data_IF_681242057828
#
_entry.id   IF_681242057828
#
_cell.length_a   1.000
_cell.length_b   1.000
_cell.length_c   1.000
_cell.angle_alpha   90.00
_cell.angle_beta   90.00
_cell.angle_gamma   90.00
#
_symmetry.space_group_name_H-M   'P 1'
#
loop_
_entity.id
_entity.type
_entity.pdbx_description
1 polymer ?
#
# COMPACT_ATOMS: atom_id res chain seq x y z
N UNK A 1 3.78 -4.23 -10.89
CA UNK A 1 4.17 -3.87 -12.28
C UNK A 1 4.48 -2.50 -11.91
N UNK A 2 5.93 -2.04 -12.06
CA UNK A 2 5.90 -0.44 -11.93
C UNK A 2 5.82 0.33 -12.96
N UNK A 3 4.52 1.17 -12.98
CA UNK A 3 4.41 2.06 -13.93
C UNK A 3 5.01 3.72 -13.49
N UNK A 4 5.95 3.86 -13.92
CA UNK A 4 6.57 5.44 -13.63
C UNK A 4 5.50 6.38 -13.77
N UNK A 5 4.58 6.53 -15.16
CA UNK A 5 3.93 7.97 -15.59
C UNK A 5 2.72 7.91 -14.77
N UNK A 6 2.62 6.99 -13.81
CA UNK A 6 0.79 6.72 -13.40
C UNK A 6 0.15 7.58 -14.37
N UNK A 7 0.00 6.59 -15.27
CA UNK A 7 -1.25 7.32 -16.16
C UNK A 7 -2.35 6.24 -16.23
N UNK A 8 -1.03 4.80 -16.26
CA UNK A 8 -2.49 3.55 -16.21
C UNK A 8 -2.98 3.37 -14.71
N UNK A 9 -3.65 3.73 -14.15
CA UNK A 9 -4.02 3.55 -12.52
C UNK A 9 -3.99 1.83 -12.05
N UNK A 10 -4.60 0.47 -12.42
CA UNK A 10 -4.35 -0.50 -12.94
C UNK A 10 -5.39 -1.23 -14.07
N UNK A 11 -5.06 -2.40 -14.15
CA UNK A 11 -6.13 -3.27 -15.61
C UNK A 11 -6.54 -4.52 -14.76
N UNK A 12 -7.32 -5.44 -15.63
CA UNK A 12 -7.62 -6.24 -14.96
C UNK A 12 -7.46 -7.25 -16.51
N UNK A 13 -7.33 -8.18 -16.55
CA UNK A 13 -6.86 -9.59 -17.35
C UNK A 13 -7.98 -10.63 -17.07
N UNK A 14 -8.70 -10.61 -18.48
CA UNK A 14 -9.47 -11.80 -18.62
C UNK A 14 -8.89 -13.02 -18.30
N UNK A 15 -9.95 -14.23 -18.76
CA UNK A 15 -9.23 -15.32 -19.17
C UNK A 15 -8.94 -15.55 -20.68
N UNK A 16 -9.15 -14.75 -21.55
CA UNK A 16 -9.22 -14.85 -22.97
C UNK A 16 -8.08 -13.93 -23.30
N UNK A 17 -6.90 -13.40 -22.06
CA UNK A 17 -5.84 -13.21 -22.31
C UNK A 17 -6.21 -11.31 -23.04
N UNK A 18 -7.85 -10.58 -22.80
CA UNK A 18 -7.90 -9.54 -23.16
C UNK A 18 -7.44 -9.14 -21.80
N UNK A 19 -7.10 -7.39 -22.34
CA UNK A 19 -6.50 -6.58 -20.71
C UNK A 19 -7.48 -5.15 -20.52
N UNK A 20 -8.42 -4.74 -20.11
CA UNK A 20 -8.97 -3.67 -19.59
C UNK A 20 -8.11 -3.11 -18.74
N UNK A 21 -7.48 -1.94 -18.88
CA UNK A 21 -6.89 -0.63 -18.33
C UNK A 21 -8.17 0.77 -17.85
N UNK A 22 -7.84 1.07 -16.74
CA UNK A 22 -7.99 2.28 -16.45
C UNK A 22 -6.85 3.49 -16.26
N UNK A 23 -7.24 4.30 -17.34
CA UNK A 23 -6.24 5.82 -17.70
C UNK A 23 -6.84 6.74 -17.43
N UNK A 24 -6.30 7.51 -16.66
CA UNK A 24 -6.38 8.77 -16.12
C UNK A 24 -5.43 9.82 -16.01
N UNK A 25 -5.23 10.73 -16.01
CA UNK A 25 -4.33 12.34 -15.22
C UNK A 25 -4.28 11.62 -13.62
N UNK A 26 -3.01 12.20 -13.16
CA UNK A 26 -3.31 11.87 -11.62
C UNK A 26 -4.01 13.18 -10.97
N UNK A 27 -5.35 12.95 -11.08
CA UNK A 27 -6.03 13.84 -10.35
C UNK A 27 -7.11 13.22 -9.79
N UNK A 28 -7.40 13.21 -8.26
CA UNK A 28 -8.27 12.50 -7.21
C UNK A 28 -10.08 13.05 -7.74
N UNK A 29 -9.86 14.15 -8.25
CA UNK A 29 -11.61 14.24 -8.66
C UNK A 29 -11.98 13.10 -9.36
N UNK A 30 -11.43 12.16 -10.45
CA UNK A 30 -12.26 11.55 -11.14
C UNK A 30 -12.40 10.22 -10.23
N UNK A 31 -11.49 9.75 -9.56
CA UNK A 31 -11.73 8.71 -8.86
C UNK A 31 -12.94 9.06 -7.49
N UNK A 32 -12.49 10.08 -7.02
CA UNK A 32 -13.40 10.66 -5.98
C UNK A 32 -14.87 10.38 -6.24
N UNK A 33 -15.33 11.60 -7.59
CA UNK A 33 -16.36 11.54 -8.02
C UNK A 33 -16.81 9.94 -8.80
N UNK A 34 -16.72 9.33 -8.96
CA UNK A 34 -16.99 8.06 -10.02
C UNK A 34 -16.89 7.24 -8.03
N UNK A 35 -16.84 7.31 -7.17
CA UNK A 35 -16.83 6.59 -5.86
C UNK A 35 -18.62 6.91 -5.43
N UNK A 36 -18.20 8.44 -5.71
CA UNK A 36 -19.80 8.86 -5.04
C UNK A 36 -21.22 8.45 -5.91
N UNK A 37 -20.97 8.48 -7.66
CA UNK A 37 -21.90 8.82 -8.56
C UNK A 37 -22.02 7.31 -8.98
N UNK A 38 -21.12 6.09 -8.58
CA UNK A 38 -21.19 4.98 -8.81
C UNK A 38 -23.16 4.46 -8.80
N UNK A 39 -23.27 3.60 -10.34
CA UNK A 39 -22.34 3.19 -11.52
C UNK A 39 -22.15 4.27 -12.94
N UNK A 40 -22.94 5.23 -12.33
CA UNK A 40 -23.12 6.50 -13.58
C UNK A 40 -21.85 7.32 -13.85
N UNK A 41 -21.44 7.46 -14.72
CA UNK A 41 -20.63 8.52 -15.38
C UNK A 41 -21.14 10.13 -15.81
N UNK A 42 -20.86 10.81 -14.77
CA UNK A 42 -21.04 12.22 -14.73
C UNK A 42 -19.90 13.48 -15.30
N UNK A 43 -20.31 14.44 -16.04
CA UNK A 43 -19.70 15.46 -16.67
C UNK A 43 -18.56 16.26 -14.91
N UNK A 44 -17.36 16.35 -15.11
CA UNK A 44 -16.45 16.65 -13.73
C UNK A 44 -15.51 17.63 -14.36
N UNK A 45 -15.09 18.02 -13.46
CA UNK A 45 -13.54 18.89 -13.28
C UNK A 45 -13.03 18.23 -13.58
N UNK A 46 -12.49 16.96 -13.43
CA UNK A 46 -10.88 16.40 -13.53
C UNK A 46 -10.42 16.87 -15.24
N UNK A 47 -9.32 17.50 -15.05
CA UNK A 47 -8.56 17.38 -16.53
C UNK A 47 -8.75 15.92 -17.35
N UNK A 48 -9.14 15.91 -18.57
CA UNK A 48 -9.22 15.01 -19.59
C UNK A 48 -7.77 14.61 -20.08
N UNK A 49 -7.48 13.51 -20.33
CA UNK A 49 -6.63 12.55 -20.87
C UNK A 49 -6.36 12.89 -22.02
N UNK A 50 -4.99 13.35 -22.56
CA UNK A 50 -4.48 13.56 -24.50
C UNK A 50 -3.77 13.04 -24.50
N UNK A 51 -3.87 12.02 -25.66
CA UNK A 51 -2.96 11.06 -25.79
C UNK A 51 -2.10 11.53 -26.43
N UNK A 52 -2.15 12.80 -27.45
CA UNK A 52 -1.18 13.63 -28.16
C UNK A 52 -0.32 13.75 -27.22
N UNK A 53 -0.32 13.93 -26.08
CA UNK A 53 0.51 15.08 -24.99
C UNK A 53 1.28 13.60 -24.03
N UNK A 54 0.61 12.16 -23.99
CA UNK A 54 0.96 11.17 -22.65
C UNK A 54 2.50 10.67 -23.38
N UNK A 55 3.17 10.63 -24.91
CA UNK A 55 4.70 10.41 -25.29
C UNK A 55 3.84 8.39 -24.59
N UNK A 56 4.80 8.30 -23.60
CA UNK A 56 5.40 6.50 -23.63
C UNK A 56 4.62 6.39 -22.14
N UNK A 57 4.33 4.83 -22.43
CA UNK A 57 3.95 4.16 -21.05
C UNK A 57 4.64 2.96 -21.00
N UNK A 58 5.72 3.27 -19.63
CA UNK A 58 6.38 2.10 -19.47
C UNK A 58 6.34 1.21 -18.58
N UNK A 59 6.30 -0.24 -18.52
CA UNK A 59 6.49 -1.50 -17.52
C UNK A 59 7.50 -1.93 -17.52
N UNK A 60 7.51 -1.84 -15.80
CA UNK A 60 8.50 -3.19 -15.33
C UNK A 60 8.28 -3.90 -14.17
N UNK A 61 9.34 -4.88 -14.00
CA UNK A 61 8.87 -5.61 -12.79
C UNK A 61 9.26 -5.17 -11.57
N UNK A 62 8.96 -5.05 -10.56
CA UNK A 62 9.17 -4.60 -8.85
C UNK A 62 10.51 -5.67 -8.84
N UNK A 63 11.69 -4.80 -8.12
CA UNK A 63 12.90 -5.56 -7.65
C UNK A 63 11.97 -5.92 -6.03
N UNK A 64 12.03 -7.53 -5.87
CA UNK A 64 11.02 -7.61 -4.25
C UNK A 64 12.69 -7.87 -3.65
N UNK A 65 13.77 -8.02 -4.29
CA UNK A 65 14.66 -8.06 -3.22
C UNK A 65 15.12 -6.93 -2.28
N UNK A 66 15.25 -6.08 -3.17
CA UNK A 66 15.54 -4.21 -2.88
C UNK A 66 14.64 -3.78 -2.13
N UNK A 67 12.94 -3.79 -2.80
CA UNK A 67 11.95 -3.27 -1.91
C UNK A 67 11.08 -4.68 -1.29
N UNK A 68 11.55 -4.85 -0.45
CA UNK A 68 11.07 -6.11 0.46
C UNK A 68 9.57 -6.04 1.20
N UNK A 69 8.94 -4.94 1.17
CA UNK A 69 8.10 -4.19 1.93
C UNK A 69 6.59 -4.93 1.01
N UNK A 70 6.93 -4.73 -0.62
CA UNK A 70 6.15 -5.50 -1.34
C UNK A 70 5.72 -6.95 -1.07
N UNK A 71 6.49 -7.97 -1.19
CA UNK A 71 6.58 -9.05 -0.81
C UNK A 71 6.08 -9.59 0.48
N UNK A 72 6.47 -9.00 1.15
CA UNK A 72 5.67 -8.71 3.28
C UNK A 72 4.11 -8.60 2.57
N UNK A 73 3.52 -7.35 2.22
CA UNK A 73 2.46 -7.31 1.98
C UNK A 73 1.47 -8.21 1.54
N UNK A 74 2.19 -9.37 0.30
CA UNK A 74 1.81 -10.12 0.03
C UNK A 74 1.40 -11.28 1.20
N UNK A 75 2.34 -11.44 1.53
CA UNK A 75 2.53 -12.53 2.92
C UNK A 75 1.26 -11.80 3.99
N UNK A 76 1.32 -10.76 3.94
CA UNK A 76 0.31 -10.55 5.23
C UNK A 76 -0.88 -10.79 4.90
N UNK A 77 -1.62 -10.04 3.44
CA UNK A 77 -2.84 -10.28 2.81
C UNK A 77 -3.10 -11.85 3.08
N UNK A 78 -2.03 -12.65 2.69
CA UNK A 78 -2.15 -14.38 2.73
C UNK A 78 -2.64 -14.66 3.67
N UNK A 79 -1.93 -14.03 5.23
CA UNK A 79 -2.18 -14.12 6.67
C UNK A 79 -3.37 -13.98 7.02
N UNK A 80 -3.73 -12.53 6.22
CA UNK A 80 -5.23 -12.35 6.98
C UNK A 80 -5.53 -11.81 8.53
N UNK A 81 -6.10 -11.71 8.87
CA UNK A 81 -6.67 -11.65 10.09
C UNK A 81 -6.02 -10.09 10.90
N UNK A 82 -5.44 -10.23 12.16
CA UNK A 82 -4.58 -8.60 12.87
C UNK A 82 -3.40 -8.32 11.99
N UNK A 83 -3.04 -8.96 11.06
CA UNK A 83 -1.59 -9.16 10.52
C UNK A 83 -1.54 -7.92 9.62
N UNK A 84 -2.41 -7.60 8.90
CA UNK A 84 -2.61 -6.11 8.52
C UNK A 84 -2.79 -4.79 9.16
N UNK A 85 -3.41 -4.66 10.28
CA UNK A 85 -3.63 -4.01 11.19
C UNK A 85 -2.03 -3.60 12.00
N UNK A 86 -1.56 -4.83 11.91
CA UNK A 86 0.42 -4.44 12.39
C UNK A 86 1.29 -4.26 11.11
N UNK A 87 1.06 -4.45 10.74
CA UNK A 87 1.61 -4.11 9.21
C UNK A 87 1.35 -2.63 8.98
N UNK A 88 0.83 -2.61 9.39
CA UNK A 88 -0.08 -0.83 9.05
C UNK A 88 0.20 0.43 10.15
N UNK A 89 0.19 -0.25 11.45
CA UNK A 89 0.89 0.54 12.48
C UNK A 89 2.18 0.39 12.68
N UNK A 90 3.02 -0.58 12.57
CA UNK A 90 4.35 -0.95 12.81
C UNK A 90 5.41 0.12 11.54
N UNK A 91 4.63 -0.13 10.03
CA UNK A 91 4.97 1.14 9.00
C UNK A 91 4.97 2.45 9.43
N UNK A 92 3.83 2.43 10.02
CA UNK A 92 3.38 4.34 10.60
C UNK A 92 4.15 4.85 11.60
N UNK A 93 4.60 4.12 12.62
CA UNK A 93 5.45 4.35 13.77
C UNK A 93 6.72 4.11 13.23
N UNK A 94 7.55 3.61 12.75
CA UNK A 94 9.00 3.25 11.98
C UNK A 94 8.73 4.10 10.71
N UNK A 95 8.03 4.82 10.01
CA UNK A 95 8.19 5.95 9.03
C UNK A 95 8.25 7.59 10.30
N UNK A 96 7.65 7.51 10.84
CA UNK A 96 7.64 8.44 12.05
C UNK A 96 9.07 8.97 12.58
N UNK A 97 9.94 7.64 12.65
CA UNK A 97 11.10 7.38 13.58
C UNK A 97 11.94 7.73 12.88
N UNK A 98 11.99 7.62 11.07
CA UNK A 98 12.48 7.70 9.98
C UNK A 98 12.52 9.19 9.62
N UNK A 99 11.68 9.50 10.00
CA UNK A 99 11.24 11.06 9.47
C UNK A 99 11.62 11.88 10.62
N UNK A 100 11.47 11.40 11.82
CA UNK A 100 12.60 12.17 13.06
C UNK A 100 13.72 12.03 12.69
N UNK A 101 14.39 11.55 11.95
CA UNK A 101 15.90 11.37 11.80
C UNK A 101 16.55 10.42 12.71
N UNK A 102 15.70 9.34 13.45
CA UNK A 102 16.11 8.24 14.15
C UNK A 102 16.56 7.07 14.01
N UNK A 103 16.17 6.48 12.83
CA UNK A 103 16.64 5.43 12.23
C UNK A 103 16.81 5.73 10.54
N UNK A 104 17.26 4.98 9.83
CA UNK A 104 17.36 5.04 8.01
C UNK A 104 16.52 4.28 7.60
N UNK A 105 16.32 4.82 6.36
CA UNK A 105 15.56 4.35 5.60
C UNK A 105 15.18 3.06 5.58
N UNK A 106 16.20 1.97 5.42
CA UNK A 106 16.24 0.51 5.50
C UNK A 106 15.88 -0.10 6.67
N UNK A 107 15.78 0.71 7.60
CA UNK A 107 15.33 0.33 8.82
C UNK A 107 13.78 0.20 9.20
N UNK A 108 13.06 0.79 8.28
CA UNK A 108 11.56 1.01 8.10
C UNK A 108 11.33 -0.54 7.85
N UNK A 109 11.40 -1.17 7.13
CA UNK A 109 11.00 -2.85 6.49
C UNK A 109 11.09 -3.45 7.73
N UNK A 110 12.75 -3.69 7.87
CA UNK A 110 13.05 -4.33 9.05
C UNK A 110 12.14 -4.27 10.19
N UNK A 111 11.50 -3.14 10.76
CA UNK A 111 11.35 -3.21 12.02
C UNK A 111 9.61 -3.62 11.83
N UNK A 112 9.14 -3.28 10.80
CA UNK A 112 7.55 -4.09 10.18
C UNK A 112 8.28 -5.63 10.14
N UNK A 113 9.52 -6.14 9.22
CA UNK A 113 9.41 -7.78 9.86
C UNK A 113 9.49 -8.30 11.26
N UNK A 114 10.09 -7.12 11.76
CA UNK A 114 9.98 -7.96 13.30
C UNK A 114 9.01 -8.08 14.40
N UNK A 115 8.27 -7.33 13.78
CA UNK A 115 6.60 -6.80 14.38
C UNK A 115 5.85 -7.73 14.06
N UNK A 116 6.04 -8.14 12.94
CA UNK A 116 5.04 -9.10 12.45
C UNK A 116 5.35 -10.56 12.68
N UNK A 117 7.08 -11.25 12.87
CA UNK A 117 7.65 -11.85 13.17
C UNK A 117 7.23 -12.75 14.85
N UNK A 118 6.69 -11.55 15.44
CA UNK A 118 6.74 -11.66 17.35
C UNK A 118 5.27 -11.18 17.74
N UNK A 119 4.27 -11.17 16.56
CA UNK A 119 2.70 -11.12 16.08
C UNK A 119 1.91 -12.31 16.39
N UNK A 120 1.26 -12.70 17.09
CA UNK A 120 0.20 -13.62 16.95
C UNK A 120 -0.83 -13.39 16.48
N UNK A 121 -0.68 -13.46 14.96
CA UNK A 121 -2.26 -13.87 14.20
C UNK A 121 -3.35 -13.86 14.80
N UNK A 122 -4.75 -13.17 15.35
CA UNK A 122 -5.72 -13.66 15.26
C UNK A 122 -6.70 -13.17 14.37
N UNK A 123 -6.85 -14.50 13.53
CA UNK A 123 -8.47 -14.60 12.98
C UNK A 123 -9.55 -14.09 12.99
N UNK A 124 -10.07 -14.53 13.73
CA UNK A 124 -11.10 -13.47 14.50
C UNK A 124 -11.17 -12.02 14.57
N UNK A 125 -11.39 -10.99 13.72
CA UNK A 125 -11.54 -9.94 14.14
C UNK A 125 -12.52 -9.09 13.89
N UNK A 126 -12.25 -8.42 15.50
CA UNK A 126 -13.24 -6.97 16.00
C UNK A 126 -12.63 -5.76 15.88
N UNK A 127 -13.30 -4.82 15.98
CA UNK A 127 -12.77 -3.50 15.87
C UNK A 127 -11.64 -3.44 17.01
N UNK A 128 -11.57 -4.00 18.21
CA UNK A 128 -11.23 -3.69 19.29
C UNK A 128 -9.97 -4.50 19.15
N UNK A 129 -9.76 -5.96 18.21
CA UNK A 129 -8.75 -6.42 18.31
C UNK A 129 -7.76 -5.86 17.76
N UNK A 130 -8.53 -5.05 16.49
CA UNK A 130 -7.78 -4.31 15.38
C UNK A 130 -6.70 -3.45 16.21
N UNK A 131 -7.67 -2.61 16.96
CA UNK A 131 -6.95 -1.30 18.01
C UNK A 131 -6.15 -2.06 18.80
N UNK A 132 -6.15 -2.86 19.39
CA UNK A 132 -5.15 -3.59 20.19
C UNK A 132 -3.74 -3.90 19.38
N UNK A 133 -4.43 -4.81 18.57
CA UNK A 133 -2.97 -5.31 17.28
C UNK A 133 -2.10 -4.09 17.12
N UNK A 134 -3.15 -2.71 16.58
CA UNK A 134 -2.21 -1.33 16.19
C UNK A 134 -1.54 -0.90 16.96
N UNK A 135 -1.84 -0.87 18.33
CA UNK A 135 -1.03 -0.17 19.24
C UNK A 135 -0.10 -1.02 20.59
N UNK A 136 -0.28 -2.58 19.93
CA UNK A 136 1.01 -3.28 20.63
C UNK A 136 1.58 -3.70 19.28
N UNK A 137 1.45 -2.85 18.00
CA UNK A 137 2.37 -2.95 16.84
C UNK A 137 3.29 -1.48 17.42
N UNK A 138 2.80 -0.50 17.61
CA UNK A 138 3.74 0.85 18.11
C UNK A 138 4.09 0.65 18.89
N UNK A 139 4.02 -0.37 20.00
CA UNK A 139 4.72 0.15 21.51
C UNK A 139 5.95 -1.42 20.80
N UNK A 140 5.56 -1.99 19.93
CA UNK A 140 6.59 -3.47 19.88
C UNK A 140 8.03 -2.65 18.84
N UNK A 141 8.01 -1.51 18.09
CA UNK A 141 8.50 -0.72 17.24
C UNK A 141 9.38 -0.06 18.29
N UNK A 142 8.68 0.79 19.23
CA UNK A 142 9.49 1.66 20.51
C UNK A 142 10.59 0.68 20.94
N UNK A 143 10.25 -0.47 21.32
CA UNK A 143 10.83 -1.42 21.89
C UNK A 143 11.76 -2.04 21.23
N UNK A 144 11.71 -2.13 20.08
CA UNK A 144 12.73 -2.67 19.28
C UNK A 144 13.82 -1.54 19.04
N UNK A 145 13.55 -0.30 19.15
CA UNK A 145 14.16 0.89 18.93
C UNK A 145 15.27 0.96 20.52
N UNK A 146 14.90 0.59 21.70
CA UNK A 146 15.70 0.61 22.69
C UNK A 146 16.12 -0.29 22.80
N UNK A 147 16.66 -1.80 22.32
CA UNK A 147 17.50 -2.81 22.24
C UNK A 147 18.06 -3.16 21.57
N UNK A 148 18.80 -1.47 20.98
CA UNK A 148 20.22 -1.29 20.25
C UNK A 148 21.01 -0.83 21.16
#
# INVERSE_FOLDING_TARGET
LIHPESIVHSFVEFVDGSVIAQLGRADMCLPIQYALTYPGRVGGIAKRLKFEELGRLTFSRPDMETFRALSLGFDVARSGGTAAAVFNAANEAAVKEFLEGRIKFVRIVELIEQCLSKHNVKTEVSLEELLEADAWARREVSELLCSV
#
